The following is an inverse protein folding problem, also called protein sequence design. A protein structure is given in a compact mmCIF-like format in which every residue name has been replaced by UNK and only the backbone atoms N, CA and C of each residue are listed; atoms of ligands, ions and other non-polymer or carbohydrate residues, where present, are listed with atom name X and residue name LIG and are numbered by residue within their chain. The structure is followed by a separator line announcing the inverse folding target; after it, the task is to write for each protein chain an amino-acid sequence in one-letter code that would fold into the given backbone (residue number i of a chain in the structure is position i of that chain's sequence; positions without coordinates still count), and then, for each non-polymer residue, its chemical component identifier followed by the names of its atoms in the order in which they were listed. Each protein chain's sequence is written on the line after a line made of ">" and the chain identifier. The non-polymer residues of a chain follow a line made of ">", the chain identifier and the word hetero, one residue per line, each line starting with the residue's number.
data_IF_565152258024
#
_entry.id   IF_565152258024
#
_cell.length_a   1.000
_cell.length_b   1.000
_cell.length_c   1.000
_cell.angle_alpha   90.00
_cell.angle_beta   90.00
_cell.angle_gamma   90.00
#
_symmetry.space_group_name_H-M   'P 1'
#
loop_
_entity.id
_entity.type
_entity.pdbx_description
1 polymer ?
#
# COMPACT_ATOMS: atom_id res chain seq x y z
N UNK A 1 1.02 16.77 -9.06
CA UNK A 1 0.55 15.68 -9.68
C UNK A 1 1.54 15.61 -10.83
N UNK A 2 1.61 14.61 -11.48
CA UNK A 2 1.99 14.29 -12.85
C UNK A 2 1.46 14.65 -13.66
N UNK A 3 1.76 15.22 -14.96
CA UNK A 3 0.52 15.12 -16.39
C UNK A 3 0.25 13.73 -16.74
N UNK A 4 -0.40 13.68 -17.32
CA UNK A 4 -1.53 12.89 -17.66
C UNK A 4 -1.05 12.20 -18.73
N UNK A 5 -0.26 12.73 -19.94
CA UNK A 5 -0.18 11.93 -21.00
C UNK A 5 1.49 11.28 -20.60
N UNK A 6 2.46 11.94 -19.64
CA UNK A 6 3.51 11.34 -19.09
C UNK A 6 2.93 10.11 -18.40
N UNK A 7 1.74 9.89 -17.58
CA UNK A 7 1.43 9.01 -16.74
C UNK A 7 1.29 7.67 -17.86
N UNK A 8 0.27 8.26 -18.81
CA UNK A 8 0.19 6.95 -19.84
C UNK A 8 1.52 6.21 -20.39
N UNK A 9 2.19 7.09 -21.24
CA UNK A 9 3.62 6.73 -21.61
C UNK A 9 4.38 5.51 -20.47
N UNK A 10 4.41 6.30 -19.13
CA UNK A 10 5.05 5.30 -18.26
C UNK A 10 4.25 3.91 -17.59
N UNK A 11 3.00 4.45 -17.60
CA UNK A 11 2.19 3.39 -17.89
C UNK A 11 1.96 1.76 -18.64
N UNK A 12 3.07 2.68 -19.95
CA UNK A 12 2.62 1.59 -21.04
C UNK A 12 2.77 -0.16 -20.86
N UNK A 13 2.11 -1.12 -21.14
CA UNK A 13 1.79 -2.49 -21.34
C UNK A 13 2.55 -3.50 -20.81
N UNK A 14 4.15 -3.29 -21.00
CA UNK A 14 5.42 -4.01 -20.33
C UNK A 14 6.11 -2.79 -19.96
N UNK A 15 6.81 -3.58 -18.74
CA UNK A 15 8.02 -2.87 -18.52
C UNK A 15 9.16 -2.40 -19.74
N UNK A 16 9.04 -3.10 -20.02
CA UNK A 16 10.53 -2.74 -20.89
C UNK A 16 10.36 -1.25 -22.00
N UNK A 17 8.70 -1.77 -22.58
CA UNK A 17 8.24 -0.28 -23.24
C UNK A 17 8.41 1.21 -21.89
N UNK A 18 7.75 0.59 -20.63
CA UNK A 18 7.81 2.17 -19.69
C UNK A 18 8.97 2.58 -19.72
N UNK A 19 9.81 1.38 -19.44
CA UNK A 19 11.56 2.08 -19.42
C UNK A 19 12.06 2.51 -20.26
N UNK A 20 12.17 2.19 -21.48
CA UNK A 20 11.88 2.71 -23.13
C UNK A 20 11.47 4.18 -22.63
N UNK A 21 10.30 4.04 -22.80
CA UNK A 21 9.81 5.82 -22.25
C UNK A 21 10.19 6.38 -21.53
N UNK A 22 10.62 6.03 -20.58
CA UNK A 22 11.45 6.80 -19.53
C UNK A 22 12.68 7.35 -20.21
N UNK A 23 13.97 6.82 -20.63
CA UNK A 23 14.73 6.95 -21.54
C UNK A 23 14.57 8.18 -22.03
N UNK A 24 13.17 8.24 -22.86
CA UNK A 24 13.19 9.36 -24.18
C UNK A 24 12.50 10.36 -23.80
N UNK A 25 11.50 10.19 -22.27
CA UNK A 25 11.26 11.37 -21.51
C UNK A 25 12.34 12.24 -20.74
N UNK A 26 13.25 11.29 -20.41
CA UNK A 26 14.29 12.24 -19.50
C UNK A 26 15.23 13.10 -20.52
N UNK A 27 15.66 12.75 -21.77
CA UNK A 27 16.30 13.81 -22.86
C UNK A 27 15.46 14.55 -22.62
N UNK A 28 14.54 14.88 -22.14
CA UNK A 28 13.71 16.71 -22.37
C UNK A 28 13.09 17.24 -21.28
N UNK A 29 13.65 16.11 -19.81
CA UNK A 29 13.28 16.99 -18.75
C UNK A 29 14.28 17.08 -17.44
N UNK A 30 13.92 18.22 -17.35
CA UNK A 30 14.69 19.08 -15.72
C UNK A 30 13.96 18.28 -14.51
N UNK A 31 14.43 17.91 -13.33
CA UNK A 31 14.09 17.65 -12.19
C UNK A 31 14.02 18.34 -11.50
N UNK A 32 13.05 18.85 -10.13
CA UNK A 32 13.45 19.75 -9.38
C UNK A 32 14.65 19.19 -8.47
N UNK A 33 14.93 20.54 -7.74
CA UNK A 33 16.00 19.98 -6.58
C UNK A 33 15.62 18.73 -5.59
N UNK A 34 16.23 18.14 -5.34
CA UNK A 34 15.72 17.15 -3.74
C UNK A 34 16.07 17.59 -3.09
N UNK A 35 14.50 17.37 -2.01
CA UNK A 35 15.00 17.64 -0.35
C UNK A 35 15.23 16.51 -0.20
N UNK A 36 16.66 16.36 1.07
CA UNK A 36 16.78 15.19 2.02
C UNK A 36 15.90 14.71 2.96
N UNK A 37 14.91 15.26 3.41
CA UNK A 37 14.15 15.17 4.28
C UNK A 37 12.88 14.49 3.39
N UNK A 38 12.79 14.43 2.04
CA UNK A 38 11.90 13.64 1.52
C UNK A 38 12.30 12.61 0.91
N UNK A 39 11.76 11.69 1.98
CA UNK A 39 11.67 10.50 1.34
C UNK A 39 10.55 9.69 1.50
N UNK A 40 10.39 8.51 1.18
CA UNK A 40 8.89 7.38 1.00
C UNK A 40 9.31 6.28 0.98
N UNK A 41 9.32 5.56 1.84
CA UNK A 41 9.52 3.90 1.65
C UNK A 41 8.22 3.16 1.40
N UNK A 42 7.00 3.21 1.23
CA UNK A 42 5.55 2.62 1.31
C UNK A 42 4.98 3.16 0.16
N UNK A 43 5.59 2.98 -1.51
CA UNK A 43 4.80 3.12 -2.46
C UNK A 43 3.80 2.08 -3.24
N UNK A 44 2.85 2.04 -3.13
CA UNK A 44 2.19 1.07 -4.46
C UNK A 44 2.33 1.46 -5.06
N UNK A 45 2.57 0.51 -6.16
CA UNK A 45 2.36 0.17 -7.76
C UNK A 45 1.37 -0.16 -8.17
N UNK A 46 0.98 -0.91 -9.70
CA UNK A 46 -0.11 -1.66 -10.35
C UNK A 46 0.24 -3.03 -10.14
N UNK A 47 1.38 -3.59 -9.39
CA UNK A 47 1.46 -4.75 -8.85
C UNK A 47 0.89 -4.93 -7.59
N UNK A 48 0.12 -4.34 -6.78
CA UNK A 48 -0.81 -4.39 -5.83
C UNK A 48 -1.96 -3.31 -6.36
N UNK A 49 -2.09 -2.19 -6.10
CA UNK A 49 -3.19 -1.18 -6.55
C UNK A 49 -2.95 0.43 -6.50
N UNK A 50 -2.30 0.90 -7.45
CA UNK A 50 -2.12 2.61 -7.86
C UNK A 50 -2.28 2.62 -9.10
N UNK A 51 -2.17 3.96 -9.38
CA UNK A 51 -2.04 4.26 -11.00
C UNK A 51 -1.35 4.38 -11.18
N UNK A 52 -0.06 3.98 -10.56
CA UNK A 52 1.35 4.13 -11.62
C UNK A 52 1.97 2.98 -11.70
N UNK A 53 2.31 2.72 -12.34
CA UNK A 53 3.67 1.37 -12.48
C UNK A 53 4.56 1.45 -11.63
N UNK A 54 5.92 0.59 -11.64
CA UNK A 54 6.74 0.91 -10.81
C UNK A 54 8.03 1.93 -11.50
N UNK A 55 7.99 1.93 -13.13
CA UNK A 55 8.13 3.54 -13.40
C UNK A 55 7.95 4.46 -13.24
N UNK A 56 6.71 4.65 -13.49
CA UNK A 56 5.50 5.92 -13.21
C UNK A 56 6.01 6.15 -11.84
N UNK A 57 5.94 5.29 -10.70
CA UNK A 57 6.00 5.98 -9.39
C UNK A 57 7.39 6.55 -8.84
N UNK A 58 8.54 5.95 -9.78
CA UNK A 58 9.80 6.12 -9.43
C UNK A 58 9.76 8.11 -9.82
N UNK A 59 9.38 8.13 -11.35
CA UNK A 59 9.21 9.46 -11.78
C UNK A 59 8.05 10.30 -10.89
N UNK A 60 7.35 9.64 -10.55
CA UNK A 60 6.68 10.73 -9.87
C UNK A 60 7.38 10.92 -8.80
N UNK A 61 7.70 10.41 -7.97
CA UNK A 61 8.38 10.88 -6.32
C UNK A 61 9.80 11.62 -6.79
N UNK A 62 10.48 11.42 -8.06
CA UNK A 62 11.16 12.17 -8.18
C UNK A 62 10.86 13.97 -8.65
N UNK A 63 9.67 13.99 -9.79
CA UNK A 63 9.10 15.10 -9.91
C UNK A 63 8.91 15.76 -8.41
N UNK A 64 8.46 15.07 -7.65
CA UNK A 64 7.99 15.45 -6.31
C UNK A 64 9.52 16.28 -5.02
N UNK A 65 10.13 16.12 -5.42
CA UNK A 65 11.57 16.17 -5.27
C UNK A 65 12.13 15.24 -4.10
N UNK A 66 11.71 14.43 -3.91
CA UNK A 66 12.00 13.08 -3.24
C UNK A 66 13.99 13.10 -3.51
N UNK A 67 14.46 12.21 -2.41
CA UNK A 67 15.83 12.09 -2.55
C UNK A 67 15.84 10.57 -2.31
N UNK A 68 15.02 9.84 -2.01
CA UNK A 68 14.74 8.41 -2.11
C UNK A 68 13.31 7.92 -2.34
N UNK A 69 13.19 6.88 -2.79
CA UNK A 69 12.10 5.99 -2.92
C UNK A 69 11.83 4.56 -2.63
N UNK A 70 10.52 4.26 -2.10
CA UNK A 70 10.81 2.80 -1.81
C UNK A 70 9.21 1.77 -2.10
N UNK A 71 9.45 0.90 -2.87
CA UNK A 71 8.11 0.49 -3.26
C UNK A 71 7.96 -0.99 -2.24
N UNK A 72 6.65 -0.97 -2.25
CA UNK A 72 5.99 -2.03 -0.84
C UNK A 72 4.56 -2.04 -1.76
N UNK A 73 4.23 -3.30 -2.32
CA UNK A 73 3.27 -3.74 -2.84
C UNK A 73 2.71 -4.93 -1.85
N UNK A 74 1.44 -5.23 -2.30
CA UNK A 74 0.85 -6.02 -1.46
C UNK A 74 1.03 -7.57 -1.61
N UNK A 75 1.05 -8.20 -0.80
CA UNK A 75 1.64 -9.64 -1.37
C UNK A 75 2.66 -9.85 -2.68
N UNK A 76 3.27 -9.14 -2.77
CA UNK A 76 3.97 -9.06 -4.56
C UNK A 76 5.41 -8.54 -4.00
N UNK A 77 6.41 -8.74 -4.63
CA UNK A 77 7.87 -8.02 -4.88
C UNK A 77 8.34 -7.86 -6.43
N UNK A 78 7.46 -8.47 -7.23
CA UNK A 78 7.72 -8.74 -8.98
C UNK A 78 7.82 -7.48 -9.56
N UNK A 79 7.18 -5.91 -8.95
CA UNK A 79 7.52 -5.19 -9.29
C UNK A 79 8.81 -4.45 -8.91
N UNK A 80 9.55 -5.09 -8.09
CA UNK A 80 10.88 -4.09 -7.42
C UNK A 80 11.97 -4.26 -8.64
N UNK A 81 12.05 -5.27 -9.58
CA UNK A 81 13.11 -4.88 -10.73
C UNK A 81 13.08 -3.94 -11.52
N UNK A 82 11.69 -3.73 -11.95
CA UNK A 82 11.38 -2.30 -12.24
C UNK A 82 11.97 -1.35 -12.02
N UNK A 83 11.21 -1.18 -10.91
CA UNK A 83 11.38 0.02 -10.06
C UNK A 83 12.83 0.65 -9.74
N UNK A 84 13.68 -0.33 -9.58
CA UNK A 84 14.89 -0.72 -9.49
C UNK A 84 15.69 0.06 -10.47
N UNK A 85 15.42 -0.23 -11.81
CA UNK A 85 16.09 -0.16 -12.60
C UNK A 85 15.68 1.89 -13.47
N UNK A 86 14.19 1.56 -12.98
CA UNK A 86 14.02 2.87 -13.54
C UNK A 86 14.35 4.68 -12.31
N UNK A 87 14.68 3.74 -11.04
CA UNK A 87 15.37 4.84 -10.32
C UNK A 87 16.97 5.31 -10.27
N UNK A 88 17.61 3.71 -10.87
CA UNK A 88 19.07 4.29 -11.54
C UNK A 88 18.72 5.19 -12.76
N UNK A 89 18.45 4.82 -13.24
CA UNK A 89 17.89 6.41 -14.85
C UNK A 89 17.61 7.25 -14.37
N UNK A 90 16.88 7.16 -13.46
CA UNK A 90 16.90 8.43 -13.07
C UNK A 90 17.81 8.98 -11.72
N UNK A 91 18.56 8.01 -11.53
CA UNK A 91 19.65 8.55 -10.74
C UNK A 91 19.03 9.21 -9.07
N UNK A 92 17.70 8.19 -8.52
CA UNK A 92 17.43 8.35 -7.04
C UNK A 92 18.08 6.90 -6.33
N UNK A 93 18.85 7.22 -5.40
CA UNK A 93 18.52 6.05 -4.53
C UNK A 93 16.81 5.32 -4.13
N UNK A 94 17.19 3.87 -4.68
CA UNK A 94 15.66 3.03 -4.11
C UNK A 94 15.98 2.32 -2.81
N UNK A 95 14.96 1.64 -1.96
CA UNK A 95 14.88 0.49 -1.09
C UNK A 95 13.41 -0.21 -1.43
N UNK A 96 13.47 -1.91 -1.22
CA UNK A 96 12.53 -2.19 -2.07
C UNK A 96 11.90 -3.46 -1.15
N UNK A 97 10.79 -3.61 -0.89
CA UNK A 97 10.19 -4.23 -0.17
C UNK A 97 8.90 -4.92 -0.55
N UNK A 98 8.05 -5.56 0.53
CA UNK A 98 6.43 -5.61 0.39
C UNK A 98 5.78 -5.66 1.37
N UNK A 99 4.25 -5.45 1.67
CA UNK A 99 3.20 -5.92 2.60
C UNK A 99 2.71 -6.83 1.96
N UNK A 100 2.06 -7.38 3.56
CA UNK A 100 1.34 -9.21 3.48
C UNK A 100 0.71 -9.22 4.93
N UNK A 101 -0.56 -9.50 4.72
CA UNK A 101 -0.86 -10.21 5.62
C UNK A 101 -1.06 -11.55 6.02
N UNK A 102 -0.80 -11.56 7.69
CA UNK A 102 0.06 -12.43 8.64
C UNK A 102 -1.33 -12.90 9.47
N UNK A 103 -1.52 -13.98 9.71
CA UNK A 103 -2.28 -14.91 11.23
C UNK A 103 -1.48 -14.65 12.34
N UNK A 104 -1.93 -14.21 13.51
CA UNK A 104 -1.72 -13.65 14.91
C UNK A 104 -1.73 -14.84 15.49
N UNK A 105 -2.49 -15.71 15.30
CA UNK A 105 -2.97 -17.53 15.76
C UNK A 105 -1.48 -17.60 16.36
N UNK A 106 -1.62 -18.63 17.67
CA UNK A 106 -0.80 -18.91 18.26
C UNK A 106 -0.14 -18.01 19.16
N UNK A 107 0.23 -16.29 18.61
CA UNK A 107 0.80 -15.50 19.32
C UNK A 107 0.11 -14.95 20.63
N UNK A 108 0.77 -13.87 21.45
CA UNK A 108 0.40 -13.66 22.66
C UNK A 108 -0.83 -12.28 22.30
N UNK A 109 -1.06 -12.15 21.49
CA UNK A 109 -2.16 -11.09 20.81
C UNK A 109 -3.29 -11.77 20.02
N UNK A 110 -3.30 -12.83 19.70
CA UNK A 110 -3.93 -13.74 19.21
C UNK A 110 -5.75 -13.27 19.70
N UNK A 111 -6.20 -13.18 18.51
CA UNK A 111 -8.03 -13.14 18.85
C UNK A 111 -7.75 -11.38 19.06
N UNK A 112 -7.16 -10.60 19.18
CA UNK A 112 -7.36 -9.30 19.07
C UNK A 112 -7.50 -8.53 17.63
N UNK A 113 -7.68 -7.44 17.91
CA UNK A 113 -7.67 -5.97 16.69
C UNK A 113 -6.26 -5.64 16.71
N UNK A 114 -5.27 -6.28 15.81
CA UNK A 114 -4.38 -5.32 15.42
C UNK A 114 -4.46 -3.99 14.19
N UNK A 115 -3.66 -3.87 13.54
CA UNK A 115 -3.48 -3.02 12.47
C UNK A 115 -4.56 -2.80 10.82
N UNK A 116 -5.43 -4.22 11.41
CA UNK A 116 -5.97 -4.78 10.55
C UNK A 116 -7.48 -3.73 10.54
N UNK A 117 -8.16 -2.85 9.67
CA UNK A 117 -8.88 -2.52 10.19
C UNK A 117 -10.55 -3.84 9.71
N UNK A 118 -10.31 -4.38 9.07
CA UNK A 118 -11.53 -5.43 8.37
C UNK A 118 -11.31 -6.88 9.21
N UNK A 119 -10.39 -6.93 9.64
CA UNK A 119 -10.69 -8.80 10.54
C UNK A 119 -9.74 -8.86 11.46
N UNK A 120 -10.45 -9.33 12.85
CA UNK A 120 -9.78 -9.48 14.05
C UNK A 120 -8.73 -10.47 14.19
N UNK A 121 -7.53 -10.76 14.74
CA UNK A 121 -6.36 -11.71 14.29
C UNK A 121 -5.56 -12.09 13.22
N UNK A 122 -5.42 -11.01 12.45
CA UNK A 122 -4.76 -10.87 11.43
C UNK A 122 -4.53 -9.16 11.20
N UNK A 123 -3.01 -9.26 11.26
CA UNK A 123 -1.99 -7.91 10.81
C UNK A 123 -1.09 -8.14 9.26
N UNK A 124 -0.94 -6.55 9.44
CA UNK A 124 -0.26 -6.55 7.88
C UNK A 124 1.18 -6.30 8.86
N UNK A 125 2.15 -6.95 7.99
CA UNK A 125 3.29 -6.69 7.78
C UNK A 125 4.20 -6.13 6.99
N UNK A 126 5.34 -5.49 6.85
CA UNK A 126 6.47 -5.47 5.82
C UNK A 126 7.46 -6.02 6.12
N UNK A 127 8.05 -6.58 4.44
CA UNK A 127 9.25 -6.90 4.55
C UNK A 127 9.61 -5.82 4.15
N UNK A 128 10.87 -5.19 4.66
CA UNK A 128 11.72 -3.70 4.17
C UNK A 128 13.10 -4.62 3.88
N UNK A 129 14.02 -3.88 2.59
CA UNK A 129 14.82 -4.09 2.66
C UNK A 129 15.68 -5.24 2.01
N UNK A 130 14.69 -5.95 0.94
CA UNK A 130 15.37 -7.07 0.91
C UNK A 130 16.22 -7.21 -0.26
N UNK A 131 17.23 -7.74 -0.39
CA UNK A 131 18.90 -7.83 -0.74
C UNK A 131 18.48 -8.30 -2.36
N UNK A 132 18.54 -7.71 -3.39
CA UNK A 132 18.54 -8.12 -4.33
C UNK A 132 18.06 -9.46 -5.04
N UNK A 133 19.43 -10.29 -4.53
CA UNK A 133 19.31 -11.20 -5.32
C UNK A 133 18.50 -12.75 -4.40
N UNK A 134 17.95 -11.92 -3.68
CA UNK A 134 16.41 -12.83 -2.51
C UNK A 134 15.26 -12.77 -3.42
N UNK A 135 15.14 -12.01 -4.54
CA UNK A 135 13.50 -11.22 -4.96
C UNK A 135 12.93 -12.44 -5.09
N UNK A 136 13.56 -13.46 -5.96
CA UNK A 136 12.59 -14.85 -6.35
C UNK A 136 12.28 -15.66 -5.57
N UNK A 137 13.06 -15.83 -4.54
CA UNK A 137 12.32 -16.42 -2.97
C UNK A 137 11.25 -16.02 -2.45
N UNK A 138 11.37 -14.70 -2.88
CA UNK A 138 9.57 -13.90 -1.90
C UNK A 138 8.85 -14.32 -2.46
N UNK A 139 8.99 -13.94 -4.19
CA UNK A 139 8.05 -14.48 -4.93
C UNK A 139 7.66 -15.85 -5.28
N UNK A 140 8.33 -16.80 -4.69
CA UNK A 140 8.01 -18.19 -4.75
C UNK A 140 7.54 -18.75 -3.49
N UNK A 141 7.95 -17.82 -2.54
CA UNK A 141 6.40 -18.22 -0.91
C UNK A 141 5.35 -17.43 -0.99
N UNK A 142 5.01 -16.54 -1.61
CA UNK A 142 4.19 -15.79 -2.00
C UNK A 142 2.66 -16.16 -2.97
N UNK A 143 3.54 -17.04 -3.74
CA UNK A 143 3.25 -17.29 -5.12
C UNK A 143 1.63 -18.13 -4.46
N UNK A 144 1.95 -19.23 -3.23
CA UNK A 144 0.58 -20.07 -2.64
C UNK A 144 -0.77 -19.36 -2.38
N UNK A 145 -0.31 -17.88 -1.47
CA UNK A 145 -1.02 -17.15 -0.75
C UNK A 145 -1.63 -16.29 -2.04
N UNK A 146 -0.99 -15.78 -2.93
CA UNK A 146 -1.63 -14.68 -4.00
C UNK A 146 -2.54 -16.00 -4.91
N UNK A 147 -2.60 -16.95 -4.97
CA UNK A 147 -3.57 -18.09 -5.48
C UNK A 147 -4.76 -18.03 -4.36
N UNK A 148 -4.69 -18.62 -3.05
CA UNK A 148 -5.42 -18.37 -1.86
C UNK A 148 -6.33 -17.06 -1.96
N UNK A 149 -5.71 -15.64 -2.23
CA UNK A 149 -6.35 -14.43 -2.18
C UNK A 149 -7.14 -14.21 -3.65
N UNK A 150 -7.44 -15.32 -4.74
CA UNK A 150 -7.86 -14.86 -5.93
C UNK A 150 -9.00 -15.70 -5.34
N UNK A 151 -9.14 -17.55 -4.93
CA UNK A 151 -10.56 -17.71 -4.52
C UNK A 151 -11.15 -17.38 -3.77
N UNK A 152 -10.50 -16.39 -2.51
CA UNK A 152 -11.25 -15.69 -1.80
C UNK A 152 -11.67 -14.36 -2.07
N UNK A 153 -11.40 -13.86 -3.25
CA UNK A 153 -11.92 -12.72 -3.84
C UNK A 153 -12.87 -12.85 -4.77
N UNK A 154 -12.56 -14.20 -5.59
CA UNK A 154 -13.92 -14.70 -6.39
C UNK A 154 -15.15 -14.68 -5.21
N UNK A 155 -15.31 -15.20 -4.27
CA UNK A 155 -16.49 -15.39 -3.10
C UNK A 155 -16.72 -13.82 -2.85
N UNK A 156 -15.93 -13.11 -2.61
CA UNK A 156 -15.97 -11.19 -2.83
C UNK A 156 -16.55 -10.97 -3.95
N UNK A 157 -16.49 -11.15 -5.17
CA UNK A 157 -17.21 -10.89 -6.49
C UNK A 157 -18.50 -11.49 -6.52
N UNK A 158 -18.75 -12.84 -6.12
CA UNK A 158 -20.33 -13.84 -5.98
C UNK A 158 -20.94 -12.34 -4.85
N UNK A 159 -20.48 -12.17 -3.74
CA UNK A 159 -21.25 -11.69 -2.85
C UNK A 159 -21.91 -10.11 -3.07
N UNK A 160 -21.02 -9.52 -3.79
CA UNK A 160 -20.86 -7.68 -4.55
C UNK A 160 -22.39 -8.34 -5.84
N UNK A 161 -22.19 -9.44 -6.62
CA UNK A 161 -23.11 -9.88 -7.24
C UNK A 161 -24.68 -10.13 -6.67
N UNK A 162 -24.61 -10.53 -5.81
CA UNK A 162 -25.46 -10.70 -4.72
C UNK A 162 -26.25 -9.65 -4.10
N UNK A 163 -25.55 -8.62 -3.93
CA UNK A 163 -25.81 -7.61 -2.99
C UNK A 163 -26.26 -6.43 -4.29
N UNK A 164 -26.32 -6.26 -5.31
CA UNK A 164 -26.56 -5.04 -5.95
C UNK A 164 -26.59 -6.29 -7.80
N UNK A 165 -28.09 -7.22 -7.56
CA UNK A 165 -28.36 -7.44 -8.90
C UNK A 165 -28.27 -6.74 -9.95
N UNK A 166 -28.68 -5.00 -10.21
CA UNK A 166 -28.28 -4.31 -11.44
C UNK A 166 -27.07 -4.47 -12.16
N UNK A 167 -25.94 -5.03 -11.45
CA UNK A 167 -24.40 -5.16 -11.68
C UNK A 167 -24.09 -6.56 -11.66
N UNK A 168 -23.03 -7.01 -12.52
CA UNK A 168 -22.89 -7.91 -12.54
C UNK A 168 -21.53 -7.72 -13.06
N UNK A 169 -20.71 -8.75 -11.66
CA UNK A 169 -19.34 -8.62 -12.23
C UNK A 169 -18.52 -10.33 -12.61
N UNK A 170 -17.82 -10.44 -13.33
CA UNK A 170 -17.14 -11.43 -13.67
C UNK A 170 -15.75 -11.26 -13.25
N UNK A 171 -15.21 -12.26 -12.11
CA UNK A 171 -14.14 -12.38 -11.80
C UNK A 171 -12.93 -12.35 -12.50
N UNK A 172 -12.92 -13.37 -13.82
CA UNK A 172 -11.87 -13.41 -14.23
C UNK A 172 -11.51 -12.47 -15.87
N UNK A 173 -12.85 -12.29 -15.82
CA UNK A 173 -13.12 -11.04 -16.71
C UNK A 173 -12.58 -9.74 -16.76
N UNK A 174 -13.48 -9.39 -15.51
CA UNK A 174 -13.38 -7.87 -14.80
C UNK A 174 -12.65 -7.24 -13.53
N UNK A 175 -12.51 -8.52 -13.00
CA UNK A 175 -11.32 -8.38 -12.09
C UNK A 175 -9.94 -8.50 -11.87
N UNK A 176 -9.71 -9.62 -12.45
CA UNK A 176 -8.45 -10.06 -12.65
C UNK A 176 -7.62 -10.03 -13.93
N UNK A 177 -8.21 -9.03 -14.89
CA UNK A 177 -7.28 -8.48 -15.85
C UNK A 177 -6.60 -7.33 -15.32
N UNK A 178 -7.56 -6.65 -14.28
CA UNK A 178 -6.99 -5.27 -13.65
C UNK A 178 -5.48 -5.20 -13.08
N UNK A 179 -5.51 -6.73 -12.32
CA UNK A 179 -3.87 -6.94 -11.72
C UNK A 179 -3.10 -7.75 -12.15
N UNK A 180 -1.78 -7.23 -12.02
CA UNK A 180 -0.98 -7.64 -12.62
C UNK A 180 -0.61 -9.10 -12.59
N UNK A 181 -1.49 -10.09 -11.85
CA UNK A 181 -1.38 -11.16 -11.67
C UNK A 181 -0.57 -12.40 -12.17
N UNK A 182 -0.97 -12.07 -13.62
CA UNK A 182 -0.03 -13.13 -14.56
C UNK A 182 1.78 -12.78 -14.82
N UNK A 183 2.09 -11.70 -13.66
CA UNK A 183 3.03 -11.08 -13.60
C UNK A 183 4.02 -10.79 -12.40
N UNK A 184 3.14 -12.03 -11.52
CA UNK A 184 3.65 -11.89 -10.13
C UNK A 184 3.10 -10.67 -9.08
N UNK A 185 1.89 -9.71 -9.96
CA UNK A 185 1.38 -8.97 -8.89
C UNK A 185 0.18 -9.77 -8.38
N UNK A 186 -0.69 -8.94 -6.64
CA UNK A 186 -1.01 -9.06 -5.89
C UNK A 186 -2.56 -8.27 -6.28
N UNK A 187 -3.87 -9.12 -5.67
CA UNK A 187 -5.26 -8.75 -5.60
C UNK A 187 -5.89 -8.14 -5.03
N UNK A 188 -6.42 -7.00 -4.97
CA UNK A 188 -6.53 -6.63 -3.59
C UNK A 188 -8.47 -6.24 -3.64
N UNK A 189 -8.92 -5.96 -2.49
CA UNK A 189 -10.12 -5.73 -2.66
C UNK A 189 -10.70 -3.65 -3.69
N UNK A 190 -9.36 -3.50 -3.62
CA UNK A 190 -9.51 -1.84 -4.76
C UNK A 190 -10.07 -2.54 -6.04
N UNK A 191 -9.37 -3.64 -6.45
CA UNK A 191 -9.61 -4.34 -7.60
C UNK A 191 -10.70 -4.64 -8.09
N UNK A 192 -11.48 -5.09 -7.07
CA UNK A 192 -13.26 -5.62 -7.21
C UNK A 192 -14.06 -4.15 -7.12
N UNK A 193 -13.31 -2.83 -6.47
CA UNK A 193 -14.33 -2.17 -6.11
C UNK A 193 -13.93 -1.17 -7.43
N UNK A 194 -12.59 -1.24 -8.21
CA UNK A 194 -12.38 -0.55 -9.50
C UNK A 194 -13.09 -1.03 -10.16
N UNK A 195 -13.45 -2.49 -10.38
CA UNK A 195 -14.09 -3.40 -12.03
C UNK A 195 -15.16 -2.81 -11.74
N UNK A 196 -16.04 -2.67 -10.17
CA UNK A 196 -17.42 -2.41 -10.32
C UNK A 196 -17.32 -0.86 -10.47
N UNK A 197 -16.69 0.35 -9.94
CA UNK A 197 -16.37 1.47 -10.44
C UNK A 197 -16.45 1.56 -12.11
N UNK A 198 -15.91 1.13 -12.94
CA UNK A 198 -16.10 0.84 -14.59
C UNK A 198 -16.86 0.43 -14.99
N UNK A 199 -18.09 -0.67 -14.19
CA UNK A 199 -18.84 -1.12 -15.12
C UNK A 199 -20.11 0.59 -14.62
N UNK A 200 -20.05 0.81 -13.51
CA UNK A 200 -20.94 1.50 -13.05
C UNK A 200 -20.72 3.04 -14.07
N UNK A 201 -19.92 3.23 -14.38
CA UNK A 201 -19.68 4.58 -15.11
C UNK A 201 -19.71 4.19 -16.29
N UNK A 202 -19.82 3.00 -16.99
CA UNK A 202 -20.07 2.61 -18.44
C UNK A 202 -21.26 2.30 -18.57
N UNK A 203 -22.46 2.05 -17.59
CA UNK A 203 -24.06 2.21 -17.59
C UNK A 203 -24.61 3.41 -17.06
N UNK A 204 -23.87 4.33 -16.43
CA UNK A 204 -24.65 5.17 -15.79
C UNK A 204 -23.87 6.95 -16.47
N UNK A 205 -22.93 6.92 -16.89
CA UNK A 205 -22.37 8.15 -16.93
C UNK A 205 -21.51 8.26 -15.74
N UNK A 206 -20.82 9.70 -15.90
CA UNK A 206 -20.32 10.25 -14.93
C UNK A 206 -20.80 11.70 -14.25
N UNK A 207 -21.07 12.45 -13.30
CA UNK A 207 -21.37 13.80 -12.50
C UNK A 207 -22.72 13.38 -12.14
N UNK A 208 -24.03 14.21 -12.34
CA UNK A 208 -25.39 14.03 -11.73
C UNK A 208 -26.25 12.56 -11.70
N UNK A 209 -25.93 11.98 -12.75
CA UNK A 209 -26.04 10.64 -13.01
C UNK A 209 -26.00 9.33 -12.01
N UNK A 210 -24.50 9.70 -11.84
CA UNK A 210 -23.62 8.85 -10.77
C UNK A 210 -24.34 9.24 -9.56
N UNK A 211 -23.95 10.25 -9.13
CA UNK A 211 -24.58 10.98 -7.81
C UNK A 211 -26.13 10.30 -7.44
N UNK A 212 -26.96 10.22 -8.26
CA UNK A 212 -28.25 9.83 -8.26
C UNK A 212 -28.36 8.09 -8.18
N UNK A 213 -27.31 7.45 -9.11
CA UNK A 213 -27.15 6.41 -9.27
C UNK A 213 -26.74 5.50 -7.67
N UNK A 214 -25.85 6.40 -7.53
CA UNK A 214 -24.75 6.33 -5.93
C UNK A 214 -26.00 6.40 -4.95
N UNK A 215 -27.18 6.97 -4.49
CA UNK A 215 -28.50 7.08 -3.65
C UNK A 215 -29.53 6.66 -4.47
N UNK A 216 -29.74 6.24 -5.41
CA UNK A 216 -30.85 4.81 -5.85
C UNK A 216 -30.41 3.91 -5.16
N UNK A 217 -28.86 3.38 -5.00
CA UNK A 217 -28.47 2.54 -4.20
C UNK A 217 -27.84 2.27 -2.70
N UNK A 218 -29.35 3.23 -2.08
CA UNK A 218 -28.93 3.01 -0.90
C UNK A 218 -27.32 4.07 -0.20
N UNK A 219 -26.89 5.07 -0.97
CA UNK A 219 -25.62 5.38 -0.19
C UNK A 219 -25.93 6.74 0.03
N UNK A 220 -25.53 7.46 1.32
CA UNK A 220 -25.36 8.54 1.40
C UNK A 220 -24.57 9.50 1.22
N UNK A 221 -24.28 10.41 0.56
CA UNK A 221 -22.96 11.08 -0.04
C UNK A 221 -22.44 12.30 1.12
N UNK A 222 -21.41 12.22 1.28
CA UNK A 222 -20.96 13.66 1.55
C UNK A 222 -20.79 15.14 0.73
N UNK A 223 -21.11 16.36 0.87
CA UNK A 223 -21.07 17.31 -0.11
C UNK A 223 -19.32 17.05 -1.22
N UNK A 224 -18.53 16.62 -0.22
CA UNK A 224 -16.87 16.14 -0.86
C UNK A 224 -17.10 15.42 -1.71
N UNK A 225 -17.97 14.35 -1.56
CA UNK A 225 -17.91 12.87 -2.07
C UNK A 225 -18.96 13.57 -3.91
N UNK A 226 -20.18 14.32 -3.22
CA UNK A 226 -20.78 14.64 -4.74
C UNK A 226 -20.14 15.81 -4.95
N UNK A 227 -19.42 16.87 -5.00
CA UNK A 227 -18.20 17.49 -5.80
C UNK A 227 -17.01 16.88 -6.66
N UNK A 228 -17.14 15.33 -5.86
CA UNK A 228 -15.75 14.73 -6.20
C UNK A 228 -16.77 14.22 -7.71
N UNK A 229 -17.99 13.53 -7.59
CA UNK A 229 -18.62 12.42 -8.68
C UNK A 229 -18.62 13.71 -9.62
N UNK A 230 -19.21 15.28 -9.28
CA UNK A 230 -19.33 16.56 -10.61
C UNK A 230 -18.35 16.70 -11.27
N UNK A 231 -16.95 16.34 -11.00
CA UNK A 231 -15.72 16.89 -11.17
C UNK A 231 -15.74 16.00 -12.29
N UNK A 232 -16.55 15.67 -13.88
CA UNK A 232 -16.24 14.82 -14.98
C UNK A 232 -15.04 15.11 -15.64
N UNK A 233 -14.14 16.09 -15.20
CA UNK A 233 -13.13 15.92 -16.19
C UNK A 233 -11.69 15.87 -15.16
N UNK A 234 -11.89 15.29 -14.23
CA UNK A 234 -11.00 14.73 -13.05
C UNK A 234 -10.77 13.39 -13.98
N UNK A 235 -9.17 13.08 -14.29
CA UNK A 235 -8.41 11.99 -14.99
C UNK A 235 -8.91 10.73 -14.17
N UNK A 236 -8.22 10.76 -12.94
CA UNK A 236 -8.85 9.30 -11.78
C UNK A 236 -10.12 9.13 -11.20
N UNK A 237 -11.34 9.77 -12.08
CA UNK A 237 -12.41 9.98 -11.54
C UNK A 237 -13.15 8.39 -10.99
N UNK A 238 -12.62 7.30 -11.59
CA UNK A 238 -12.97 5.99 -11.51
C UNK A 238 -11.92 5.70 -9.89
N UNK A 239 -11.18 6.46 -9.46
CA UNK A 239 -10.24 6.13 -8.33
C UNK A 239 -11.15 7.05 -7.42
N UNK A 240 -12.15 7.48 -7.38
CA UNK A 240 -12.47 8.47 -6.47
C UNK A 240 -13.87 7.84 -6.07
N UNK A 241 -14.18 7.28 -7.51
CA UNK A 241 -15.70 6.39 -7.37
C UNK A 241 -15.23 5.08 -5.99
N UNK A 242 -14.14 4.16 -6.61
CA UNK A 242 -13.63 3.38 -6.03
C UNK A 242 -13.57 3.36 -4.52
N UNK A 243 -13.01 4.87 -4.02
CA UNK A 243 -13.05 5.22 -2.79
C UNK A 243 -14.37 5.49 -2.10
N UNK A 244 -15.18 5.77 -2.88
CA UNK A 244 -17.03 5.38 -2.02
C UNK A 244 -17.40 4.43 -1.81
N UNK A 245 -17.17 3.51 -2.95
CA UNK A 245 -17.91 2.15 -3.72
C UNK A 245 -17.13 1.34 -2.26
N UNK A 246 -15.73 1.31 -1.63
CA UNK A 246 -14.85 0.78 -0.92
C UNK A 246 -15.30 0.55 0.63
N UNK A 247 -15.22 1.77 0.80
CA UNK A 247 -16.14 2.04 1.73
C UNK A 247 -17.87 2.14 2.72
N UNK A 248 -18.73 2.17 1.34
CA UNK A 248 -20.21 1.54 1.64
C UNK A 248 -19.90 -0.17 1.43
N UNK A 249 -18.96 -0.69 0.46
CA UNK A 249 -19.44 -1.92 0.35
C UNK A 249 -18.50 -3.59 0.82
N UNK A 250 -17.38 -2.61 0.61
CA UNK A 250 -16.11 -4.06 1.44
C UNK A 250 -16.75 -4.59 2.86
N UNK A 251 -17.16 -3.91 3.80
CA UNK A 251 -17.57 -4.82 5.05
C UNK A 251 -18.99 -5.20 4.56
N UNK A 252 -19.19 -5.03 3.75
CA UNK A 252 -20.77 -6.15 3.44
C UNK A 252 -20.46 -7.05 2.78
N UNK A 253 -19.06 -7.18 2.03
CA UNK A 253 -18.51 -8.39 1.08
C UNK A 253 -17.49 -8.99 1.73
N UNK A 254 -17.12 -8.72 2.67
CA UNK A 254 -15.96 -9.18 2.92
C UNK A 254 -16.17 -10.59 3.57
N UNK A 255 -15.54 -11.23 2.83
CA UNK A 255 -14.56 -13.11 3.30
C UNK A 255 -13.51 -12.96 4.15
N UNK A 256 -13.41 -13.54 5.31
CA UNK A 256 -12.36 -13.42 6.02
C UNK A 256 -11.01 -14.20 5.26
N UNK A 257 -9.60 -13.71 5.22
CA UNK A 257 -8.34 -13.98 5.15
C UNK A 257 -7.92 -14.94 5.54
N UNK A 258 -7.49 -16.11 5.58
CA UNK A 258 -7.31 -17.42 6.63
C UNK A 258 -6.37 -17.71 5.34
N UNK A 259 -6.55 -18.83 4.65
CA UNK A 259 -5.22 -19.48 3.88
C UNK A 259 -4.45 -18.38 2.91
N UNK A 260 -5.07 -17.09 2.92
CA UNK A 260 -3.91 -15.83 2.02
C UNK A 260 -2.93 -15.25 3.15
N UNK A 261 -3.05 -16.08 4.40
CA UNK A 261 -1.77 -15.70 5.51
C UNK A 261 -1.25 -16.52 5.94
N UNK A 262 0.34 -16.63 5.65
CA UNK A 262 1.13 -17.14 6.38
C UNK A 262 1.41 -16.80 7.82
N UNK A 263 1.63 -17.53 8.18
CA UNK A 263 1.54 -17.83 9.75
C UNK A 263 3.09 -16.71 9.99
N UNK A 264 3.04 -15.36 11.81
CA UNK A 264 4.12 -15.03 12.11
C UNK A 264 4.95 -15.61 11.80
N UNK A 265 5.23 -16.77 12.24
CA UNK A 265 6.50 -17.79 12.58
C UNK A 265 6.84 -17.91 11.08
N UNK A 266 5.75 -18.10 10.30
CA UNK A 266 6.96 -18.80 9.22
C UNK A 266 7.68 -17.33 8.27
N UNK A 267 7.07 -16.41 8.65
CA UNK A 267 7.07 -15.00 8.12
C UNK A 267 8.52 -14.72 8.23
N UNK A 268 8.63 -14.62 9.94
CA UNK A 268 10.17 -14.42 10.40
C UNK A 268 10.97 -15.39 10.00
N UNK A 269 10.71 -16.54 9.83
CA UNK A 269 11.84 -17.58 9.52
C UNK A 269 12.09 -17.19 8.19
N UNK A 270 10.69 -16.99 7.23
CA UNK A 270 11.30 -16.45 5.69
C UNK A 270 12.12 -15.27 5.96
N UNK A 271 12.15 -13.95 6.58
CA UNK A 271 13.15 -12.69 6.43
C UNK A 271 13.93 -12.99 7.10
N UNK A 272 14.49 -14.30 7.87
CA UNK A 272 16.01 -14.80 8.30
C UNK A 272 16.70 -15.19 7.22
N UNK A 273 16.39 -16.15 6.69
CA UNK A 273 16.29 -17.13 5.20
C UNK A 273 17.06 -15.70 3.75
N UNK A 274 16.41 -14.93 3.97
CA UNK A 274 16.51 -13.67 3.23
C UNK A 274 16.86 -12.82 2.94
N UNK A 275 17.17 -12.54 4.11
CA UNK A 275 17.98 -11.38 4.94
C UNK A 275 17.12 -10.05 4.67
N UNK A 276 16.02 -9.84 5.24
CA UNK A 276 15.17 -9.11 5.30
C UNK A 276 14.66 -8.69 6.67
N UNK A 277 14.27 -7.35 6.63
CA UNK A 277 14.05 -6.94 7.72
C UNK A 277 12.25 -6.68 7.73
N UNK A 278 11.79 -7.51 8.55
CA UNK A 278 10.41 -7.58 9.19
C UNK A 278 9.66 -6.97 10.14
N UNK A 279 8.78 -6.22 9.40
CA UNK A 279 8.40 -4.71 10.44
C UNK A 279 6.63 -5.20 10.58
N UNK A 280 6.61 -4.71 12.27
CA UNK A 280 5.15 -4.04 12.33
C UNK A 280 4.62 -3.25 12.09
N UNK A 281 3.61 -3.06 10.85
CA UNK A 281 2.95 -1.59 10.67
C UNK A 281 2.01 -0.98 11.44
N UNK A 282 2.26 -0.08 12.40
CA UNK A 282 1.80 0.27 13.62
C UNK A 282 0.71 1.65 12.54
N UNK A 283 -0.82 0.90 12.86
CA UNK A 283 -1.50 1.81 12.57
C UNK A 283 -1.83 3.09 13.36
N UNK A 284 -2.01 2.62 14.70
CA UNK A 284 -2.91 3.39 15.91
C UNK A 284 -4.14 3.56 15.90
N UNK A 285 -4.71 4.16 16.85
CA UNK A 285 -6.21 4.27 17.15
C UNK A 285 -6.84 5.73 16.30
N UNK A 286 -8.06 5.45 15.63
CA UNK A 286 -8.25 6.81 14.90
C UNK A 286 -9.45 7.10 15.64
N UNK A 287 -9.72 9.06 16.03
CA UNK A 287 -10.90 9.50 16.65
C UNK A 287 -12.19 9.92 15.56
N UNK A 288 -13.01 10.45 15.64
CA UNK A 288 -13.86 10.89 14.58
C UNK A 288 -13.26 11.77 13.84
N UNK A 289 -12.92 11.89 12.75
CA UNK A 289 -12.30 13.27 12.10
C UNK A 289 -13.69 14.39 12.11
N UNK A 290 -13.16 15.84 12.53
CA UNK A 290 -14.05 17.01 12.24
C UNK A 290 -14.63 17.32 10.91
N UNK A 291 -13.81 16.23 10.23
CA UNK A 291 -14.71 16.50 8.61
C UNK A 291 -15.19 15.44 8.46
N UNK A 292 -16.02 14.50 9.55
CA UNK A 292 -16.46 13.24 8.98
C UNK A 292 -16.08 12.19 8.03
N UNK A 293 -14.87 12.72 7.68
CA UNK A 293 -14.64 11.53 6.66
C UNK A 293 -13.59 10.42 7.57
N UNK A 294 -13.67 10.32 8.52
CA UNK A 294 -12.96 9.27 9.11
C UNK A 294 -13.52 8.83 10.54
N UNK A 295 -14.77 7.30 10.51
CA UNK A 295 -15.29 7.24 11.93
C UNK A 295 -13.94 6.54 12.95
N UNK A 296 -14.02 6.76 14.17
CA UNK A 296 -13.57 6.33 15.19
C UNK A 296 -13.70 5.03 14.96
N UNK A 297 -11.88 4.38 14.87
CA UNK A 297 -11.78 3.01 15.02
C UNK A 297 -10.80 2.74 16.43
N UNK A 298 -10.77 1.71 16.77
CA UNK A 298 -9.79 0.95 17.97
C UNK A 298 -9.29 -0.03 16.85
N UNK A 299 -7.47 0.05 17.21
CA UNK A 299 -6.88 -0.45 17.06
C UNK A 299 -5.97 -1.63 18.30
N UNK A 300 -4.77 -1.52 17.82
CA UNK A 300 -3.65 -1.94 18.99
C UNK A 300 -3.39 -0.84 20.00
N UNK A 301 -4.09 0.53 20.13
CA UNK A 301 -3.38 1.40 21.03
C UNK A 301 -3.77 1.32 22.66
N UNK A 302 -4.90 0.45 22.93
CA UNK A 302 -4.78 -0.04 24.40
C UNK A 302 -4.07 -0.76 24.97
N UNK A 303 -3.35 -2.10 23.63
CA UNK A 303 -2.70 -2.82 24.57
C UNK A 303 -0.94 -3.04 23.51
N UNK A 304 -0.85 -1.57 23.34
CA UNK A 304 0.71 -1.44 22.50
C UNK A 304 1.82 -2.25 23.49
N UNK A 305 1.67 -2.04 24.54
CA UNK A 305 2.94 -2.76 25.45
C UNK A 305 3.09 -4.11 24.91
N UNK A 306 1.63 -4.93 25.16
CA UNK A 306 1.58 -6.29 25.28
C UNK A 306 1.96 -6.82 24.05
N UNK A 307 1.76 -6.18 22.74
CA UNK A 307 1.70 -6.07 21.79
C UNK A 307 3.33 -6.24 21.08
N UNK A 308 4.03 -5.24 21.57
CA UNK A 308 6.10 -4.92 22.05
C UNK A 308 6.51 -6.31 22.34
N UNK A 309 6.02 -6.65 23.62
CA UNK A 309 6.36 -7.96 23.99
C UNK A 309 6.05 -9.12 23.32
N UNK A 310 4.98 -9.22 22.21
CA UNK A 310 4.68 -10.15 21.57
C UNK A 310 5.78 -10.15 20.55
N UNK A 311 5.63 -8.74 19.93
CA UNK A 311 6.88 -8.80 18.55
C UNK A 311 8.20 -8.91 18.64
N UNK A 312 8.79 -8.68 20.05
CA UNK A 312 10.05 -8.83 20.49
C UNK A 312 9.88 -10.76 20.43
N UNK A 313 9.09 -11.31 21.61
CA UNK A 313 9.31 -12.97 21.82
C UNK A 313 8.96 -13.87 20.22
N UNK A 314 8.32 -12.97 19.27
CA UNK A 314 8.42 -13.74 17.71
C UNK A 314 9.19 -13.60 17.02
N UNK A 315 10.02 -12.74 17.75
CA UNK A 315 11.33 -12.07 17.06
C UNK A 315 11.25 -11.09 15.70
N UNK A 316 10.05 -10.44 15.55
CA UNK A 316 10.24 -8.57 15.23
C UNK A 316 10.88 -8.05 16.07
N UNK A 317 12.02 -7.20 14.83
CA UNK A 317 12.47 -6.30 15.39
C UNK A 317 12.59 -4.79 15.11
N UNK A 318 11.57 -4.81 14.14
CA UNK A 318 11.24 -3.40 12.99
C UNK A 318 9.57 -2.66 13.49
N UNK A 319 9.81 -1.55 13.33
CA UNK A 319 8.22 -1.03 12.91
C UNK A 319 7.69 -0.42 11.93
N UNK A 320 7.04 -0.11 11.16
CA UNK A 320 7.15 1.13 10.57
C UNK A 320 5.94 2.10 10.92
N UNK A 321 5.54 3.56 10.98
CA UNK A 321 4.29 4.49 10.94
C UNK A 321 4.37 5.10 10.09
N UNK A 322 3.38 6.25 10.19
CA UNK A 322 3.15 7.13 9.37
C UNK A 322 3.22 8.68 10.08
N UNK A 323 4.13 9.47 10.08
CA UNK A 323 4.00 10.80 10.84
C UNK A 323 2.86 11.67 10.40
N UNK A 324 1.84 11.31 9.21
CA UNK A 324 1.02 12.42 9.31
C UNK A 324 -0.10 11.74 9.49
N UNK A 325 -0.45 10.23 9.91
CA UNK A 325 -1.49 9.42 10.32
C UNK A 325 -1.76 9.80 11.84
N UNK A 326 -0.77 9.59 12.72
CA UNK A 326 -0.88 9.36 14.36
C UNK A 326 -0.99 11.01 14.44
N UNK A 327 -1.39 10.76 16.08
CA UNK A 327 -1.15 12.16 16.76
C UNK A 327 -0.06 11.85 17.57
N UNK A 328 0.23 13.35 18.01
CA UNK A 328 1.98 13.61 18.70
C UNK A 328 1.96 12.22 19.91
N UNK A 329 0.84 12.66 20.53
CA UNK A 329 0.76 11.52 21.83
C UNK A 329 1.12 10.00 21.24
N UNK A 330 0.18 9.91 20.37
CA UNK A 330 0.19 7.75 20.06
C UNK A 330 2.53 8.37 19.14
N UNK A 331 2.50 8.77 18.56
CA UNK A 331 4.00 8.80 18.25
C UNK A 331 5.01 8.81 19.45
N UNK A 332 4.97 9.48 20.52
CA UNK A 332 5.19 9.84 21.51
C UNK A 332 5.45 8.66 22.04
N UNK A 333 4.47 7.98 22.63
CA UNK A 333 4.40 6.70 23.02
C UNK A 333 5.31 5.56 22.13
N UNK A 334 4.44 5.52 20.87
CA UNK A 334 5.05 4.35 20.25
C UNK A 334 6.79 4.70 19.64
N UNK A 335 7.17 5.84 19.64
CA UNK A 335 8.83 5.84 19.43
C UNK A 335 9.54 5.24 21.31
N UNK A 336 8.58 5.24 22.11
CA UNK A 336 9.20 5.17 23.32
C UNK A 336 9.46 3.70 23.41
N UNK A 337 8.28 3.19 23.31
CA UNK A 337 8.30 1.64 23.08
C UNK A 337 9.30 0.98 22.22
N UNK A 338 9.65 1.79 21.01
CA UNK A 338 10.50 1.31 20.02
C UNK A 338 11.78 1.54 20.89
N UNK A 339 12.34 2.17 21.20
CA UNK A 339 13.64 2.50 22.18
C UNK A 339 13.83 1.78 23.24
N UNK A 340 12.38 1.57 24.00
CA UNK A 340 12.35 0.30 25.34
C UNK A 340 12.86 -0.67 24.66
N UNK A 341 12.69 -1.70 23.65
CA UNK A 341 12.34 -2.92 22.84
C UNK A 341 13.69 -2.76 21.68
N UNK A 342 14.00 -1.80 21.55
CA UNK A 342 15.30 -1.73 20.33
C UNK A 342 14.90 -2.13 19.40
N UNK A 343 13.53 -1.51 18.72
CA UNK A 343 12.75 -1.78 17.65
C UNK A 343 13.64 -0.57 16.53
N UNK A 344 13.76 -1.33 15.34
CA UNK A 344 14.52 0.06 14.59
C UNK A 344 12.94 0.46 13.77
N UNK A 345 13.45 1.40 13.55
CA UNK A 345 12.17 2.72 12.98
C UNK A 345 12.34 3.04 11.64
N UNK A 346 11.22 3.13 10.73
CA UNK A 346 11.08 3.24 9.39
C UNK A 346 9.84 3.56 8.97
N UNK A 347 10.30 4.79 8.18
CA UNK A 347 8.71 5.50 7.49
C UNK A 347 8.02 4.71 7.13
N UNK A 348 6.36 4.93 7.23
CA UNK A 348 5.86 3.64 6.80
C UNK A 348 4.31 4.14 5.95
N UNK A 349 4.20 5.73 4.63
CA UNK A 349 3.51 6.43 4.44
C UNK A 349 3.26 6.41 3.60
N UNK A 350 1.74 5.63 3.26
CA UNK A 350 1.08 4.57 2.69
C UNK A 350 0.97 5.39 1.32
N UNK A 351 1.04 5.53 -0.05
CA UNK A 351 1.04 6.07 -1.20
C UNK A 351 -0.04 5.08 -2.41
N UNK A 352 -1.07 4.75 -2.46
CA UNK A 352 -1.66 4.08 -3.28
C UNK A 352 -3.17 4.54 -4.07
N UNK A 353 -3.09 6.03 -3.92
CA UNK A 353 -3.84 6.93 -4.92
C UNK A 353 -3.39 8.24 -5.45
N UNK A 354 -3.96 8.80 -6.80
CA UNK A 354 -3.78 9.58 -7.38
C UNK A 354 -3.63 11.04 -6.33
N UNK A 355 -4.72 11.11 -5.61
CA UNK A 355 -4.81 12.09 -4.68
C UNK A 355 -3.84 12.65 -3.52
N UNK A 356 -3.01 11.27 -3.58
CA UNK A 356 -1.77 11.88 -2.02
C UNK A 356 -0.60 12.11 -3.27
N UNK A 357 0.10 13.13 -2.21
CA UNK A 357 1.38 13.52 -2.51
C UNK A 357 2.56 12.46 -2.05
N UNK A 358 3.16 12.49 -3.05
CA UNK A 358 4.98 11.44 -2.26
C UNK A 358 5.60 12.19 -1.19
N UNK A 359 5.33 13.70 -1.31
CA UNK A 359 6.36 14.47 -0.36
C UNK A 359 5.55 13.85 0.76
N UNK A 360 6.55 13.68 1.98
CA UNK A 360 5.57 13.55 3.52
C UNK A 360 6.44 14.93 4.20
N UNK A 361 5.51 16.03 4.50
CA UNK A 361 6.11 17.56 5.13
C UNK A 361 6.55 17.40 6.48
N UNK A 362 5.65 16.45 7.23
CA UNK A 362 5.88 15.44 8.37
C UNK A 362 7.54 15.22 8.76
N UNK A 363 8.05 14.69 8.09
CA UNK A 363 9.68 14.68 7.82
C UNK A 363 10.61 15.83 7.88
N UNK A 364 10.02 17.45 7.74
CA UNK A 364 10.70 18.39 8.31
C UNK A 364 11.32 18.81 9.47
N UNK A 365 10.05 17.64 10.41
CA UNK A 365 10.20 17.86 11.77
C UNK A 365 11.54 16.99 12.20
N UNK A 366 12.27 17.61 12.75
CA UNK A 366 13.60 17.13 13.51
C UNK A 366 13.61 15.71 14.24
N UNK A 367 11.61 15.47 15.07
CA UNK A 367 11.41 14.48 15.44
C UNK A 367 11.76 13.13 14.41
N UNK A 368 11.60 13.07 13.74
CA UNK A 368 11.59 12.38 12.46
C UNK A 368 13.07 12.24 11.72
N UNK A 369 14.08 12.56 12.11
CA UNK A 369 15.37 12.67 11.50
C UNK A 369 16.10 11.29 11.54
N UNK A 370 15.40 10.16 12.66
CA UNK A 370 16.12 8.61 12.74
C UNK A 370 14.90 8.16 11.46
N UNK A 371 13.83 8.77 10.86
CA UNK A 371 13.41 7.56 9.95
C UNK A 371 14.20 8.02 8.54
N UNK A 372 14.60 9.37 8.58
CA UNK A 372 15.67 9.35 7.44
C UNK A 372 16.94 8.58 7.44
N UNK A 373 17.58 8.85 8.46
CA UNK A 373 18.81 7.56 9.13
C UNK A 373 18.36 6.06 8.88
N UNK A 374 17.31 5.54 9.32
CA UNK A 374 16.47 3.99 8.75
C UNK A 374 17.02 3.90 7.50
N UNK A 375 15.76 5.44 6.40
CA UNK A 375 15.92 5.17 5.23
C UNK A 375 17.67 4.70 4.45
N UNK A 376 18.15 5.53 4.46
CA UNK A 376 19.74 5.12 4.33
C UNK A 376 20.28 3.84 4.37
N UNK A 377 20.45 3.40 5.64
CA UNK A 377 20.58 1.66 6.13
C UNK A 377 19.88 0.91 5.22
N UNK A 378 18.64 0.98 5.19
CA UNK A 378 17.81 -0.18 4.57
C UNK A 378 18.35 0.14 2.67
N UNK A 379 18.80 0.63 2.05
CA UNK A 379 19.59 1.22 1.04
C UNK A 379 20.52 0.53 0.67
N UNK A 380 21.46 0.78 2.21
CA UNK A 380 22.66 0.33 1.96
C UNK A 380 22.48 -0.89 2.47
N UNK A 381 21.95 -2.17 3.14
CA UNK A 381 21.86 -3.31 3.65
C UNK A 381 21.59 -4.12 1.93
N UNK A 382 20.45 -3.02 1.06
CA UNK A 382 20.34 -3.88 0.37
C UNK A 382 21.46 -4.17 -0.91
N UNK A 383 22.33 -2.72 -1.07
CA UNK A 383 23.52 -2.95 -1.89
C UNK A 383 24.87 -3.04 -1.50
N UNK A 384 24.63 -2.95 -0.47
CA UNK A 384 26.01 -3.58 0.01
C UNK A 384 26.50 -4.36 0.93
N UNK A 385 25.37 -5.09 1.43
CA UNK A 385 25.44 -6.08 3.06
C UNK A 385 25.74 -5.95 4.07
N UNK A 386 25.30 -4.39 4.21
CA UNK A 386 25.82 -3.72 5.47
C UNK A 386 24.76 -4.63 6.37
N UNK A 387 25.13 -4.73 7.61
CA UNK A 387 24.22 -5.17 8.70
C UNK A 387 22.96 -4.22 9.34
N UNK A 388 21.62 -4.72 9.30
CA UNK A 388 20.58 -3.72 9.84
C UNK A 388 20.48 -3.76 11.52
N UNK A 389 20.27 -2.64 12.13
CA UNK A 389 20.46 -2.45 13.60
C UNK A 389 19.64 -3.12 14.23
N UNK A 390 19.05 -4.99 13.86
CA UNK A 390 17.91 -5.33 14.10
C UNK A 390 17.90 -6.69 14.58
#
# INVERSE_FOLDING_TARGET
>A
MIDINLLEKLNAPTAQQRLDNLKAILADIDFPPTVPQYINNHIHTTYSFSPYSPTAAVFAARMEGLCTAGIIDHDSISGAREFLQAADLIGIPATIGMECRVSMDGTRVAGRRTNNPDQVGVSYMTIQSVPHHNIEKLEEFFKPYRAARNERSKKMVANINALLPGVKLDFDRDVLPLSLYSEGGGLTERHIMYSLALKLTAQTGKGAAMVQRLEDMGLTLSEKQKAQMMDTQYPFYEYDLLAILKSAFVPRIYVDADEECPSLKDLVKLCKEVDACLCYAYLGDVGDSVTGDKKAQKFEDDYLDELFLCLEEEGVRAVTYMPTRNTPEQLTRLRSLCDAHNMFQISGEDINSPRQSFVIKAMENPLFANLIDATWKLIDHEREGKALPI
#
